data_IF_552848122527
#
_entry.id   IF_552848122527
#
_cell.length_a   1.000
_cell.length_b   1.000
_cell.length_c   1.000
_cell.angle_alpha   90.00
_cell.angle_beta   90.00
_cell.angle_gamma   90.00
#
_symmetry.space_group_name_H-M   'P 1'
#
loop_
_entity.id
_entity.type
_entity.pdbx_description
1 polymer ?
#
# COMPACT_ATOMS: atom_id res chain seq x y z
N UNK A 1 -1.28 36.67 41.43
CA UNK A 1 0.14 36.32 40.61
C UNK A 1 -0.36 34.62 40.41
N UNK A 2 -1.27 34.49 40.04
CA UNK A 2 -1.59 32.57 39.88
C UNK A 2 -2.32 32.75 38.35
N UNK A 3 -1.29 32.35 37.25
CA UNK A 3 -1.80 31.42 36.25
C UNK A 3 -0.41 31.91 35.49
N UNK A 4 -0.42 30.51 35.56
CA UNK A 4 0.87 29.74 34.69
C UNK A 4 0.38 28.01 34.41
N UNK A 5 -1.20 28.20 34.03
CA UNK A 5 -1.30 27.04 33.66
C UNK A 5 0.15 25.75 33.15
N UNK A 6 -0.07 24.70 33.43
CA UNK A 6 1.22 23.32 33.47
C UNK A 6 0.52 23.21 32.11
N UNK A 7 0.90 23.12 31.10
CA UNK A 7 1.05 22.73 29.52
C UNK A 7 1.92 21.28 30.30
N UNK A 8 1.18 20.41 29.90
CA UNK A 8 1.95 18.93 30.42
C UNK A 8 2.76 19.08 30.18
N UNK A 9 3.87 18.10 30.21
CA UNK A 9 5.17 17.47 29.34
C UNK A 9 4.59 15.96 28.55
N UNK A 10 4.21 16.53 27.59
CA UNK A 10 4.14 14.98 26.50
C UNK A 10 5.73 14.54 26.11
N UNK A 11 5.10 12.93 26.37
CA UNK A 11 6.57 12.25 25.77
C UNK A 11 7.27 12.49 24.74
N UNK A 12 8.56 12.88 24.02
CA UNK A 12 9.33 12.86 22.68
C UNK A 12 8.22 11.46 21.95
N UNK A 13 8.37 10.39 22.40
CA UNK A 13 7.88 9.29 21.84
C UNK A 13 6.72 9.29 21.34
N UNK A 14 5.87 9.66 21.88
CA UNK A 14 4.19 9.53 21.52
C UNK A 14 4.15 10.97 20.53
N UNK A 15 5.17 12.23 20.70
CA UNK A 15 5.23 12.77 19.78
C UNK A 15 5.50 12.31 18.07
N UNK A 16 6.66 11.64 18.93
CA UNK A 16 7.17 10.97 16.85
C UNK A 16 6.15 9.65 16.63
N UNK A 17 5.78 9.00 16.94
CA UNK A 17 4.56 7.89 17.14
C UNK A 17 3.38 8.46 16.29
N UNK A 18 3.01 9.77 16.83
CA UNK A 18 1.63 10.14 16.40
C UNK A 18 2.56 11.27 14.80
N UNK A 19 3.35 11.41 14.48
CA UNK A 19 3.88 12.17 13.36
C UNK A 19 4.15 10.90 12.19
N UNK A 20 4.70 9.90 12.89
CA UNK A 20 4.72 8.68 11.60
C UNK A 20 3.46 8.15 11.61
N UNK A 21 2.37 8.33 11.52
CA UNK A 21 1.05 8.07 11.76
C UNK A 21 0.15 9.00 10.54
N UNK A 22 0.58 10.30 11.35
CA UNK A 22 -0.04 11.33 10.21
C UNK A 22 0.43 11.39 9.06
N UNK A 23 1.89 10.63 8.71
CA UNK A 23 2.87 10.62 7.05
C UNK A 23 2.30 9.75 6.51
N UNK A 24 1.92 8.37 7.82
CA UNK A 24 1.74 7.07 6.93
C UNK A 24 -0.44 7.47 6.64
N UNK A 25 -1.20 8.20 6.75
CA UNK A 25 -2.16 8.48 6.55
C UNK A 25 -2.01 9.48 5.21
N UNK A 26 -1.45 9.90 5.04
CA UNK A 26 -0.61 11.27 4.63
C UNK A 26 -0.83 10.53 3.08
N UNK A 27 0.25 9.39 3.21
CA UNK A 27 0.77 9.07 1.95
C UNK A 27 -0.12 7.60 1.53
N UNK A 28 -1.19 7.19 2.30
CA UNK A 28 -1.93 5.68 2.02
C UNK A 28 -3.46 6.74 1.55
N UNK A 29 -3.76 8.21 1.83
CA UNK A 29 -4.52 8.80 0.49
C UNK A 29 -3.44 8.74 -0.46
N UNK A 30 -2.43 9.29 -0.98
CA UNK A 30 -2.20 9.04 -2.48
C UNK A 30 -1.92 7.75 -3.10
N UNK A 31 -1.64 6.53 -2.23
CA UNK A 31 -2.01 5.29 -2.68
C UNK A 31 -3.36 5.19 -2.59
N UNK A 32 -4.37 5.48 -2.59
CA UNK A 32 -5.92 5.42 -2.59
C UNK A 32 -6.14 5.99 -3.92
N UNK A 33 -5.85 7.66 -3.99
CA UNK A 33 -4.96 7.74 -5.23
C UNK A 33 -5.41 7.46 -7.09
N UNK A 34 -3.79 6.40 -6.35
CA UNK A 34 -3.92 5.55 -7.71
C UNK A 34 -4.94 4.14 -7.61
N UNK A 35 -5.34 3.58 -6.50
CA UNK A 35 -6.35 2.75 -6.63
C UNK A 35 -7.48 3.21 -7.14
N UNK A 36 -8.12 4.36 -6.84
CA UNK A 36 -9.00 5.13 -7.89
C UNK A 36 -9.11 5.42 -9.25
N UNK A 37 -8.04 5.26 -10.02
CA UNK A 37 -7.06 5.00 -11.28
C UNK A 37 -7.38 3.68 -11.88
N UNK A 38 -7.09 3.08 -11.31
CA UNK A 38 -7.50 1.49 -11.14
C UNK A 38 -8.81 1.04 -11.44
N UNK A 39 -9.54 1.52 -10.37
CA UNK A 39 -11.16 1.83 -10.12
C UNK A 39 -12.03 2.56 -11.66
N UNK A 40 -11.09 3.36 -12.28
CA UNK A 40 -12.00 3.86 -13.17
C UNK A 40 -11.24 3.45 -14.50
N UNK A 41 -10.53 2.81 -14.45
CA UNK A 41 -9.78 1.43 -15.97
C UNK A 41 -10.09 0.18 -15.51
N UNK A 42 -11.23 0.11 -14.92
CA UNK A 42 -11.91 -1.61 -14.40
C UNK A 42 -10.87 -2.40 -14.14
N UNK A 43 -9.41 -2.12 -13.61
CA UNK A 43 -8.79 -3.03 -13.01
C UNK A 43 -9.28 -3.01 -11.09
N UNK A 44 -9.04 -4.07 -10.70
CA UNK A 44 -8.70 -4.20 -8.85
C UNK A 44 -8.57 -3.49 -8.37
N UNK A 45 -8.87 -2.22 -7.79
CA UNK A 45 -9.20 -1.13 -7.64
C UNK A 45 -7.44 -0.98 -6.28
N UNK A 46 -6.76 -1.38 -6.74
CA UNK A 46 -5.24 -1.48 -5.86
C UNK A 46 -4.50 -0.36 -6.38
N UNK A 47 -3.60 0.65 -5.20
CA UNK A 47 -3.28 1.39 -5.51
C UNK A 47 -1.80 1.43 -4.34
N UNK A 48 -0.50 1.92 -4.95
CA UNK A 48 1.03 2.05 -4.55
C UNK A 48 1.38 3.18 -4.77
N UNK A 49 2.18 3.38 -3.69
CA UNK A 49 3.15 4.80 -3.85
C UNK A 49 4.51 4.14 -2.76
N UNK A 50 5.56 4.67 -3.53
CA UNK A 50 6.92 4.69 -2.68
C UNK A 50 7.47 5.88 -2.90
N UNK A 51 8.20 6.15 -1.37
CA UNK A 51 8.34 7.47 -0.54
C UNK A 51 9.99 7.30 -0.14
N UNK A 52 10.72 8.65 -0.45
CA UNK A 52 12.16 8.25 -0.01
C UNK A 52 12.01 9.48 0.26
N UNK A 53 12.55 9.80 1.89
CA UNK A 53 12.94 11.08 2.36
C UNK A 53 11.94 12.28 2.54
N UNK A 54 10.31 12.18 2.35
CA UNK A 54 9.23 12.05 2.75
C UNK A 54 8.74 12.52 1.18
N UNK A 55 9.26 12.21 0.10
CA UNK A 55 9.14 12.85 -1.54
C UNK A 55 8.65 11.36 -1.89
N UNK A 56 7.88 11.38 -2.51
CA UNK A 56 6.95 10.00 -3.51
C UNK A 56 7.79 9.99 -4.99
N UNK A 57 8.93 9.32 -4.95
CA UNK A 57 9.66 8.69 -5.95
C UNK A 57 9.02 7.65 -7.06
N UNK A 58 7.99 6.97 -6.41
CA UNK A 58 7.41 6.30 -7.74
C UNK A 58 5.43 5.70 -7.11
N UNK A 59 4.89 6.00 -8.17
CA UNK A 59 3.61 5.68 -7.99
C UNK A 59 3.03 4.23 -8.64
N UNK A 60 2.05 3.87 -8.68
CA UNK A 60 1.70 2.38 -9.69
C UNK A 60 0.22 1.83 -9.22
N UNK A 61 -0.57 1.03 -9.83
CA UNK A 61 -1.89 0.93 -9.53
C UNK A 61 -1.93 -0.46 -10.48
N UNK A 62 -2.94 -1.33 -10.15
CA UNK A 62 -3.14 -2.61 -10.19
C UNK A 62 -3.24 -2.12 -12.08
N UNK A 63 -2.85 -3.26 -12.88
CA UNK A 63 -2.76 -2.66 -14.28
C UNK A 63 -2.97 -4.45 -15.42
N UNK A 64 -3.13 -5.41 -14.30
CA UNK A 64 -3.01 -6.82 -14.70
C UNK A 64 -4.12 -6.83 -16.37
N UNK A 65 -4.92 -6.55 -16.40
CA UNK A 65 -6.14 -6.76 -17.33
C UNK A 65 -5.54 -5.40 -18.60
N UNK A 66 -4.86 -4.52 -18.26
CA UNK A 66 -4.65 -3.53 -19.56
C UNK A 66 -3.44 -4.21 -19.99
N UNK A 67 -2.11 -4.54 -19.20
CA UNK A 67 -0.84 -5.28 -19.65
C UNK A 67 -0.92 -6.64 -20.02
N UNK A 68 -2.23 -7.40 -19.73
CA UNK A 68 -1.98 -8.82 -19.87
C UNK A 68 -1.02 -9.60 -19.12
N UNK A 69 -0.53 -8.68 -18.38
CA UNK A 69 0.55 -9.27 -17.44
C UNK A 69 0.02 -9.34 -15.44
N UNK A 70 0.20 -10.87 -15.78
CA UNK A 70 -0.55 -11.53 -14.49
C UNK A 70 0.59 -11.09 -12.94
N UNK A 71 1.90 -10.15 -13.41
CA UNK A 71 2.44 -9.31 -12.39
C UNK A 71 2.48 -8.25 -12.07
N UNK A 72 1.81 -7.77 -12.81
CA UNK A 72 1.48 -6.01 -13.07
C UNK A 72 0.32 -5.70 -11.91
N UNK A 73 1.08 -6.18 -10.94
CA UNK A 73 0.73 -5.52 -9.45
C UNK A 73 0.66 -4.06 -9.26
N UNK A 74 -0.42 -3.52 -8.67
CA UNK A 74 0.53 -2.38 -7.93
C UNK A 74 1.65 -1.75 -7.44
N UNK A 75 2.27 -3.03 -6.31
CA UNK A 75 3.48 -2.87 -5.17
C UNK A 75 4.70 -3.36 -7.05
N UNK A 76 4.40 -4.13 -7.15
CA UNK A 76 5.46 -4.79 -8.64
C UNK A 76 6.13 -3.63 -9.76
N UNK A 77 5.03 -2.37 -10.24
CA UNK A 77 5.04 -1.61 -11.04
C UNK A 77 5.51 -0.68 -10.25
N UNK A 78 5.19 -0.32 -8.59
CA UNK A 78 5.28 0.84 -8.27
C UNK A 78 7.21 1.04 -8.33
N UNK A 79 7.30 -0.45 -7.76
CA UNK A 79 8.83 -0.62 -7.40
C UNK A 79 9.81 -0.39 -8.52
N UNK A 80 9.36 -0.97 -10.17
CA UNK A 80 10.02 0.06 -10.73
C UNK A 80 9.84 0.76 -11.11
N UNK A 81 9.23 2.01 -11.15
CA UNK A 81 9.08 3.14 -11.22
C UNK A 81 9.98 4.11 -10.37
N UNK A 82 9.55 3.68 -8.61
CA UNK A 82 10.93 3.74 -8.04
C UNK A 82 12.36 3.87 -8.44
N UNK A 83 12.42 2.34 -8.63
CA UNK A 83 14.27 2.16 -9.45
C UNK A 83 14.37 2.97 -10.00
N UNK A 84 14.02 3.19 -11.04
CA UNK A 84 14.17 3.89 -12.49
C UNK A 84 14.58 5.62 -11.75
N UNK A 85 13.12 5.84 -10.99
CA UNK A 85 13.39 7.60 -10.51
C UNK A 85 15.28 7.34 -9.64
N UNK A 86 15.68 6.41 -8.72
CA UNK A 86 16.72 6.48 -8.39
C UNK A 86 17.75 5.89 -9.01
N UNK A 87 17.48 5.37 -10.71
CA UNK A 87 18.67 4.82 -11.39
C UNK A 87 19.26 3.81 -10.10
N UNK A 88 18.44 2.92 -9.77
CA UNK A 88 18.62 1.93 -9.19
C UNK A 88 17.95 1.23 -8.93
N UNK A 89 18.01 -0.44 -8.82
CA UNK A 89 17.31 -1.57 -7.85
C UNK A 89 16.91 -1.42 -6.61
N UNK A 90 17.58 -0.79 -5.95
CA UNK A 90 18.07 -0.62 -4.58
C UNK A 90 17.29 0.25 -3.37
N UNK A 91 16.09 0.19 -3.66
CA UNK A 91 14.90 1.04 -2.47
C UNK A 91 15.32 1.34 -0.96
N UNK A 92 16.23 1.10 -0.73
CA UNK A 92 16.87 1.29 0.49
C UNK A 92 16.42 2.70 1.26
N UNK A 93 16.07 3.11 2.13
CA UNK A 93 15.51 4.38 2.67
C UNK A 93 14.02 4.23 2.47
N UNK A 94 13.27 3.68 1.40
CA UNK A 94 12.14 3.81 1.17
C UNK A 94 11.23 2.85 1.94
N UNK A 95 9.71 3.88 2.18
CA UNK A 95 8.52 3.36 2.73
C UNK A 95 7.44 3.38 1.41
N UNK A 96 7.19 1.64 1.22
CA UNK A 96 6.20 1.12 0.42
C UNK A 96 4.97 1.66 1.30
N UNK A 97 4.03 2.07 0.46
CA UNK A 97 2.53 2.08 1.17
C UNK A 97 1.79 1.63 0.37
N UNK A 98 0.72 0.45 0.07
CA UNK A 98 -0.01 0.23 -0.36
C UNK A 98 -1.75 0.00 0.28
N UNK A 99 -2.69 0.12 -0.69
CA UNK A 99 -4.26 -0.33 -0.33
C UNK A 99 -4.46 -1.12 0.65
N UNK A 100 -4.11 -2.76 -0.20
CA UNK A 100 -4.25 -3.53 0.21
C UNK A 100 -3.04 -4.44 0.90
N UNK A 101 -3.04 -5.47 1.31
CA UNK A 101 -2.08 -6.36 1.79
C UNK A 101 -0.93 -6.92 0.47
N UNK A 102 0.27 -7.02 0.43
CA UNK A 102 0.62 -7.24 -0.46
C UNK A 102 0.34 -8.95 -0.29
N UNK A 103 0.37 -9.40 -1.49
CA UNK A 103 0.29 -11.13 -1.76
C UNK A 103 1.64 -11.47 -1.79
N UNK A 104 2.17 -12.74 -1.92
CA UNK A 104 3.62 -13.46 -1.75
C UNK A 104 4.10 -13.14 -2.82
N UNK A 105 3.98 -12.62 -4.12
CA UNK A 105 4.62 -12.14 -5.14
C UNK A 105 5.36 -10.83 -5.04
N UNK A 106 4.34 -10.04 -3.83
CA UNK A 106 4.45 -8.56 -3.92
C UNK A 106 5.59 -8.34 -2.70
N UNK A 107 5.15 -9.12 -1.72
CA UNK A 107 6.27 -9.29 -0.46
C UNK A 107 7.63 -9.98 -1.38
N UNK A 108 7.51 -10.68 -1.58
CA UNK A 108 9.17 -12.00 -2.32
C UNK A 108 9.87 -10.09 -2.82
N UNK A 109 8.82 -9.48 -4.17
CA UNK A 109 10.05 -8.25 -4.52
C UNK A 109 9.93 -7.02 -3.96
N UNK A 110 9.30 -6.64 -2.66
CA UNK A 110 9.57 -6.07 -1.06
C UNK A 110 10.90 -6.17 -0.82
N UNK A 111 11.03 -7.40 -0.39
CA UNK A 111 12.70 -8.03 0.07
C UNK A 111 13.50 -7.79 -0.98
N UNK A 112 13.28 -8.65 -2.09
CA UNK A 112 13.94 -8.17 -3.80
C UNK A 112 14.76 -7.11 -3.86
N UNK A 113 13.98 -5.72 -3.80
CA UNK A 113 13.98 -4.52 -4.07
C UNK A 113 14.78 -3.47 -2.70
N UNK A 114 14.62 -4.36 -1.97
CA UNK A 114 15.53 -3.82 -0.76
C UNK A 114 14.64 -2.77 0.38
N UNK A 115 13.22 -2.90 -0.60
CA UNK A 115 12.19 -1.84 0.43
C UNK A 115 12.30 -1.85 1.89
N UNK A 116 12.33 -0.62 2.90
CA UNK A 116 12.94 -0.74 4.21
C UNK A 116 11.78 -0.45 5.35
N UNK A 117 10.50 -0.28 4.34
CA UNK A 117 9.48 -0.62 5.18
C UNK A 117 8.39 -0.84 4.53
N UNK A 118 7.15 -1.52 4.97
CA UNK A 118 5.99 -1.54 4.39
C UNK A 118 4.81 -1.14 5.40
N UNK A 119 4.12 -0.40 4.65
CA UNK A 119 2.70 0.07 5.27
C UNK A 119 1.36 -0.49 4.03
N UNK A 120 0.64 -1.01 5.00
CA UNK A 120 -0.75 -1.26 3.97
C UNK A 120 -2.07 -0.87 4.99
N UNK A 121 -3.09 -1.03 4.14
CA UNK A 121 -4.18 -0.10 4.20
C UNK A 121 -4.97 -1.74 4.68
N UNK A 122 -6.09 -2.49 3.81
CA UNK A 122 -6.42 -3.87 4.45
C UNK A 122 -6.11 -4.62 4.40
N UNK A 123 -6.07 -5.25 5.15
CA UNK A 123 -5.89 -6.91 5.34
C UNK A 123 -6.16 -7.63 4.18
N UNK A 124 -5.70 -8.38 3.19
CA UNK A 124 -6.30 -9.53 2.52
C UNK A 124 -6.03 -11.03 3.13
N UNK A 125 -7.29 -11.32 3.36
CA UNK A 125 -7.39 -12.59 3.86
C UNK A 125 -7.84 -13.52 3.18
N UNK A 126 -7.43 -13.69 1.14
CA UNK A 126 -7.41 -14.71 0.50
C UNK A 126 -5.70 -15.06 0.51
N UNK A 127 -5.19 -14.03 0.78
CA UNK A 127 -3.65 -13.83 -0.34
C UNK A 127 -2.42 -13.36 0.69
N UNK A 128 -3.05 -12.80 1.79
CA UNK A 128 -2.16 -11.52 2.07
C UNK A 128 -0.98 -12.26 2.89
N UNK A 129 0.42 -12.00 2.25
CA UNK A 129 1.79 -12.17 2.55
C UNK A 129 2.55 -11.86 3.19
N UNK A 130 2.28 -10.78 3.92
CA UNK A 130 2.87 -10.02 5.25
C UNK A 130 2.16 -10.17 6.36
N UNK A 131 1.31 -11.61 6.89
CA UNK A 131 1.31 -12.18 8.12
C UNK A 131 -0.40 -12.46 7.85
N UNK A 132 -1.25 -11.78 7.24
CA UNK A 132 -2.51 -12.00 7.44
C UNK A 132 -2.86 -13.69 7.05
N UNK A 133 -2.04 -14.04 5.87
CA UNK A 133 -2.21 -15.71 5.20
C UNK A 133 -0.83 -16.45 5.13
N UNK A 134 0.13 -15.65 5.35
CA UNK A 134 1.52 -16.44 5.26
C UNK A 134 2.30 -14.95 5.29
N UNK A 135 3.39 -15.10 6.20
CA UNK A 135 4.28 -14.26 6.55
C UNK A 135 5.66 -14.37 5.51
N UNK A 136 5.48 -13.82 4.63
CA UNK A 136 6.85 -14.24 3.63
C UNK A 136 8.26 -13.09 4.06
N UNK A 137 7.31 -12.12 4.40
CA UNK A 137 8.18 -10.53 5.10
C UNK A 137 9.29 -11.51 6.28
N UNK A 138 8.01 -11.73 7.51
CA UNK A 138 9.36 -12.14 8.67
C UNK A 138 10.14 -13.60 8.86
N UNK A 139 9.48 -14.68 7.72
CA UNK A 139 9.83 -15.97 7.56
C UNK A 139 11.27 -15.76 6.27
N UNK A 140 11.91 -14.24 6.09
CA UNK A 140 12.96 -13.98 4.71
C UNK A 140 14.35 -14.92 5.47
N UNK A 141 14.83 -15.66 4.09
CA UNK A 141 16.33 -15.97 4.21
C UNK A 141 17.20 -15.19 4.01
N UNK A 142 17.10 -13.43 3.82
CA UNK A 142 17.85 -12.62 3.63
C UNK A 142 18.35 -12.10 5.22
N UNK A 143 17.33 -12.87 6.19
CA UNK A 143 17.36 -12.39 7.61
C UNK A 143 17.68 -10.48 7.67
N UNK A 144 17.01 -10.19 6.89
CA UNK A 144 16.65 -8.40 7.02
C UNK A 144 15.15 -7.72 7.39
N UNK A 145 15.56 -7.10 8.88
CA UNK A 145 14.20 -7.44 8.98
C UNK A 145 13.91 -5.66 7.69
N UNK A 146 12.33 -5.99 7.92
CA UNK A 146 11.16 -5.14 7.33
C UNK A 146 10.14 -4.87 8.26
N UNK A 147 9.96 -3.75 8.62
CA UNK A 147 8.94 -3.34 9.21
C UNK A 147 7.68 -3.18 8.75
N UNK A 148 6.75 -3.97 9.02
CA UNK A 148 5.08 -3.77 8.50
C UNK A 148 4.72 -3.15 9.09
N UNK A 149 3.50 -2.25 9.01
CA UNK A 149 2.41 -1.94 9.68
C UNK A 149 1.13 -1.49 8.54
N UNK A 150 0.30 -2.53 8.99
CA UNK A 150 -1.21 -2.95 8.60
C UNK A 150 -2.05 -1.75 9.10
N UNK A 151 -3.42 -1.69 8.32
CA UNK A 151 -4.76 -0.83 9.37
C UNK A 151 -4.78 0.54 8.90
N UNK A 152 -3.78 0.99 8.23
CA UNK A 152 -3.65 2.33 7.75
C UNK A 152 -4.57 2.61 7.20
N UNK A 153 -5.83 4.06 7.14
CA UNK A 153 -6.84 4.10 6.49
C UNK A 153 -7.58 2.40 6.03
N UNK A 154 -7.70 1.43 6.84
CA UNK A 154 -7.91 0.01 6.50
C UNK A 154 -9.33 0.53 5.67
N UNK A 155 -10.33 1.09 6.69
CA UNK A 155 -11.68 1.41 6.13
C UNK A 155 -11.99 1.34 4.50
N UNK A 156 -11.34 3.04 4.51
CA UNK A 156 -11.08 3.71 3.39
C UNK A 156 -11.12 2.96 1.95
N UNK A 157 -9.86 2.08 2.37
CA UNK A 157 -9.47 1.31 1.38
C UNK A 157 -9.44 -0.52 0.90
N UNK A 158 -10.05 -0.36 2.26
CA UNK A 158 -11.96 -1.90 1.45
C UNK A 158 -12.78 -1.56 0.97
N UNK A 159 -13.23 -0.32 1.21
CA UNK A 159 -14.33 0.62 0.72
C UNK A 159 -14.15 0.87 -0.85
N UNK A 160 -13.03 1.13 -1.38
CA UNK A 160 -13.14 1.53 -2.81
C UNK A 160 -13.31 -0.10 -3.61
N UNK A 161 -12.56 -1.44 -3.16
CA UNK A 161 -12.48 -2.75 -3.14
C UNK A 161 -13.85 -3.58 -3.49
N UNK A 162 -14.36 -2.83 -2.27
CA UNK A 162 -15.81 -3.44 -2.35
C UNK A 162 -17.03 -2.65 -3.14
N UNK A 163 -16.56 -1.28 -3.60
CA UNK A 163 -17.85 -0.59 -4.29
C UNK A 163 -17.33 -1.08 -5.82
N UNK A 164 -15.82 -2.03 -6.12
CA UNK A 164 -15.86 -2.43 -7.45
C UNK A 164 -16.39 -3.38 -7.56
N UNK A 165 -16.34 -4.37 -6.86
CA UNK A 165 -16.87 -5.96 -6.95
C UNK A 165 -18.72 -5.32 -6.67
N UNK A 166 -19.23 -4.51 -6.52
CA UNK A 166 -20.38 -4.37 -6.12
C UNK A 166 -20.78 -4.10 -7.89
N UNK A 167 -20.20 -2.84 -8.00
CA UNK A 167 -20.35 -2.40 -9.58
C UNK A 167 -19.78 -3.75 -10.66
N UNK A 168 -19.14 -4.49 -10.53
CA UNK A 168 -18.90 -5.50 -11.70
C UNK A 168 -19.95 -6.92 -11.33
N UNK A 169 -20.88 -6.65 -10.49
CA UNK A 169 -21.64 -7.76 -9.99
C UNK A 169 -22.89 -6.84 -10.59
N UNK A 170 -23.54 -5.49 -10.51
CA UNK A 170 -24.17 -4.98 -11.31
C UNK A 170 -24.51 -5.28 -12.85
N UNK A 171 -23.13 -4.96 -13.05
CA UNK A 171 -22.74 -4.55 -15.11
C UNK A 171 -22.75 -6.00 -15.23
N UNK A 172 -22.84 -7.63 -14.36
CA UNK A 172 -23.10 -8.88 -15.03
C UNK A 172 -24.54 -9.05 -14.96
N UNK A 173 -25.53 -8.63 -14.02
CA UNK A 173 -26.68 -8.83 -13.53
C UNK A 173 -27.76 -8.48 -14.77
N UNK A 174 -27.32 -7.02 -15.08
CA UNK A 174 -27.87 -6.52 -16.38
C UNK A 174 -27.30 -6.82 -17.76
N UNK A 175 -26.74 -7.88 -17.97
CA UNK A 175 -26.02 -8.88 -19.39
C UNK A 175 -27.06 -9.95 -19.50
N UNK A 176 -27.80 -10.64 -18.68
CA UNK A 176 -28.22 -11.91 -18.24
C UNK A 176 -29.97 -11.23 -19.05
N UNK A 177 -30.58 -10.32 -19.58
CA UNK A 177 -31.51 -9.80 -20.52
C UNK A 177 -31.01 -9.64 -21.69
N UNK A 178 -30.49 -10.17 -22.63
CA UNK A 178 -30.14 -10.48 -24.20
C UNK A 178 -29.99 -11.09 -25.21
N UNK A 179 -30.94 -11.95 -25.96
CA UNK A 179 -30.63 -13.42 -27.15
C UNK A 179 -30.90 -14.68 -26.22
#
# INVERSE_FOLDING_TARGET
MEDLKKVGDIDPMEIAAKLLAEEDERFMRMALREAQQAFDEKEIPIGCVIVKDGVVIGKGHNQIEMLKDATAHAEILTIGTAAGALDNWRLDGCTLYVTLEPCPMCAGAILNSRVSRVVYGSPDTRFGGCGTTIDVITDNALKRPVPVTGGVLAEECLGILKAFFQRMRLEKGDSGKKA
#
